data_IF_503122147424
#
_entry.id   IF_503122147424
#
_cell.length_a   1.000
_cell.length_b   1.000
_cell.length_c   1.000
_cell.angle_alpha   90.00
_cell.angle_beta   90.00
_cell.angle_gamma   90.00
#
_symmetry.space_group_name_H-M   'P 1'
#
loop_
_entity.id
_entity.type
_entity.pdbx_description
1 polymer ?
#
# COMPACT_ATOMS: atom_id res chain seq x y z
N UNK A 1 7.80 2.84 12.11
CA UNK A 1 8.08 3.95 10.66
C UNK A 1 6.56 3.09 10.20
N UNK A 2 6.04 4.57 9.89
CA UNK A 2 4.88 4.02 8.78
C UNK A 2 5.56 4.61 7.66
N UNK A 3 4.87 3.83 6.65
CA UNK A 3 4.85 4.73 4.93
C UNK A 3 3.63 4.43 4.24
N UNK A 4 3.87 5.44 3.34
CA UNK A 4 2.30 5.63 2.65
C UNK A 4 3.04 5.80 1.13
N UNK A 5 2.11 5.03 0.02
CA UNK A 5 2.39 5.43 -1.27
C UNK A 5 1.09 5.25 -1.77
N UNK A 6 1.47 6.49 -3.00
CA UNK A 6 -0.12 6.68 -3.37
C UNK A 6 0.02 7.77 -4.76
N UNK A 7 -0.95 7.03 -6.35
CA UNK A 7 -0.73 8.10 -6.59
C UNK A 7 -2.01 9.17 -6.76
N UNK A 8 -1.62 10.18 -7.30
CA UNK A 8 -2.57 11.34 -7.06
C UNK A 8 -3.75 11.74 -7.49
N UNK A 9 -4.07 10.92 -8.98
CA UNK A 9 -5.27 10.72 -9.76
C UNK A 9 -6.23 9.64 -9.04
N UNK A 10 -5.85 8.67 -8.34
CA UNK A 10 -6.71 7.98 -7.47
C UNK A 10 -6.28 6.26 -8.12
N UNK A 11 -5.38 6.22 -9.09
CA UNK A 11 -5.61 4.87 -9.77
C UNK A 11 -4.12 4.76 -9.92
N UNK A 12 -3.60 3.63 -9.50
CA UNK A 12 -2.49 2.56 -9.34
C UNK A 12 -2.57 1.77 -10.17
N UNK A 13 -2.26 1.79 -11.90
CA UNK A 13 -2.38 0.39 -12.52
C UNK A 13 -3.84 -0.09 -12.38
N UNK A 14 -4.36 -0.49 -11.22
CA UNK A 14 -5.90 -0.99 -11.05
C UNK A 14 -7.41 0.04 -10.74
N UNK A 15 -8.16 -0.41 -11.07
CA UNK A 15 -9.50 0.71 -10.86
C UNK A 15 -9.32 0.74 -9.44
N UNK A 16 -9.63 2.05 -9.34
CA UNK A 16 -10.12 2.10 -7.73
C UNK A 16 -8.95 2.60 -6.25
N UNK A 17 -7.74 1.87 -6.51
CA UNK A 17 -7.04 1.38 -5.69
C UNK A 17 -6.04 2.66 -5.80
N UNK A 18 -5.71 3.82 -5.32
CA UNK A 18 -4.66 4.78 -5.03
C UNK A 18 -3.20 4.14 -5.06
N UNK A 19 -2.85 3.21 -3.88
CA UNK A 19 -1.90 3.10 -3.61
C UNK A 19 -1.82 2.16 -2.68
N UNK A 20 -0.65 2.42 -1.78
CA UNK A 20 -0.78 1.42 -0.33
C UNK A 20 -0.17 2.34 1.15
N UNK A 21 -0.44 1.67 1.91
CA UNK A 21 0.92 1.79 3.45
C UNK A 21 1.32 0.78 3.37
N UNK A 22 2.46 0.79 4.57
CA UNK A 22 2.38 -0.30 5.56
C UNK A 22 3.01 0.40 6.71
N UNK A 23 2.90 -0.66 8.11
CA UNK A 23 3.04 -0.60 9.25
C UNK A 23 3.97 -1.17 9.93
N UNK A 24 4.75 -1.10 11.23
CA UNK A 24 5.42 -1.75 11.51
C UNK A 24 4.50 -3.31 11.76
N UNK A 25 3.16 -3.55 12.27
CA UNK A 25 2.68 -4.79 11.92
C UNK A 25 2.56 -5.12 10.72
N UNK A 26 2.81 -4.62 9.50
CA UNK A 26 2.50 -5.32 7.58
C UNK A 26 3.01 -6.92 7.72
N UNK A 27 4.05 -6.75 8.53
CA UNK A 27 4.68 -8.36 8.01
C UNK A 27 3.93 -9.30 8.90
N UNK A 28 3.57 -8.77 10.16
CA UNK A 28 2.66 -10.15 10.99
C UNK A 28 1.84 -10.32 10.36
N UNK A 29 0.90 -9.20 10.15
CA UNK A 29 -0.40 -9.27 9.38
C UNK A 29 -0.47 -10.23 7.96
N UNK A 30 0.39 -10.11 7.54
CA UNK A 30 0.86 -10.84 6.04
C UNK A 30 1.08 -12.67 6.40
N UNK A 31 1.39 -12.39 7.49
CA UNK A 31 2.22 -13.89 7.83
C UNK A 31 0.39 -14.46 8.51
N UNK A 32 0.21 -14.05 9.24
CA UNK A 32 -1.24 -14.17 9.75
C UNK A 32 -2.66 -14.84 8.79
N UNK A 33 -2.58 -13.80 7.81
CA UNK A 33 -3.19 -13.97 6.27
C UNK A 33 -2.54 -15.10 5.64
N UNK A 34 -1.66 -15.36 5.87
CA UNK A 34 -0.89 -16.42 4.94
C UNK A 34 -0.65 -16.42 3.33
N UNK A 35 -0.07 -15.42 3.70
CA UNK A 35 0.35 -14.42 2.06
C UNK A 35 1.94 -13.49 2.92
N UNK A 36 2.50 -14.28 1.29
CA UNK A 36 4.12 -13.61 1.41
C UNK A 36 4.59 -12.42 0.54
N UNK A 37 4.85 -11.73 1.17
CA UNK A 37 5.40 -10.12 0.50
C UNK A 37 6.58 -10.36 -0.27
N UNK A 38 7.35 -11.37 -0.35
CA UNK A 38 8.36 -11.46 -1.29
C UNK A 38 8.26 -12.66 -2.66
N UNK A 39 7.31 -13.44 -1.56
CA UNK A 39 6.47 -14.13 -3.57
C UNK A 39 5.71 -12.61 -3.94
N UNK A 40 4.98 -12.39 -3.21
CA UNK A 40 4.24 -11.21 -4.37
C UNK A 40 4.97 -9.99 -5.11
N UNK A 41 6.19 -9.85 -4.56
CA UNK A 41 7.22 -8.57 -4.76
C UNK A 41 7.62 -8.96 -6.59
N UNK A 42 8.04 -10.40 -6.20
CA UNK A 42 8.67 -11.57 -7.42
C UNK A 42 7.61 -11.93 -8.42
N UNK A 43 6.46 -11.97 -8.11
CA UNK A 43 5.06 -12.08 -9.22
C UNK A 43 5.09 -10.23 -9.32
N UNK A 44 5.03 -9.25 -9.00
CA UNK A 44 4.55 -8.13 -9.43
C UNK A 44 3.10 -7.75 -8.63
N UNK A 45 3.01 -8.24 -7.81
CA UNK A 45 1.12 -8.57 -7.60
C UNK A 45 1.28 -7.97 -5.92
N UNK A 46 1.54 -6.67 -5.74
CA UNK A 46 1.90 -5.84 -4.88
C UNK A 46 -0.41 -5.91 -4.38
N UNK A 47 -0.93 -5.52 -6.02
CA UNK A 47 -2.17 -5.48 -5.54
C UNK A 47 -2.97 -6.24 -4.57
N UNK A 48 -2.60 -7.55 -4.97
CA UNK A 48 -3.42 -8.82 -4.29
C UNK A 48 -2.94 -9.31 -3.16
N UNK A 49 -1.73 -8.48 -2.36
CA UNK A 49 -0.91 -8.64 -1.11
C UNK A 49 -1.49 -7.26 -0.76
N UNK A 50 -1.33 -6.39 -1.16
CA UNK A 50 -1.72 -5.30 0.13
C UNK A 50 -3.77 -5.61 0.20
N UNK A 51 -4.25 -6.04 -0.94
CA UNK A 51 -5.46 -6.24 -0.47
C UNK A 51 -6.35 -7.21 0.48
N UNK A 52 -5.36 -8.28 0.11
CA UNK A 52 -5.62 -9.57 1.55
C UNK A 52 -4.96 -9.11 2.59
N UNK A 53 -4.08 -7.98 3.00
CA UNK A 53 -4.05 -7.47 4.58
C UNK A 53 -4.65 -6.29 4.88
N UNK A 54 -5.59 -5.51 3.86
CA UNK A 54 -6.41 -4.74 4.49
C UNK A 54 -5.41 -2.97 4.26
N UNK A 55 -4.46 -2.79 3.29
CA UNK A 55 -2.94 -2.59 2.89
C UNK A 55 -3.46 -1.36 1.91
N UNK A 56 -4.83 -1.54 1.06
CA UNK A 56 -4.89 -0.60 0.08
C UNK A 56 -5.17 0.82 0.38
N UNK A 57 -4.91 1.83 -0.18
CA UNK A 57 -5.43 3.16 0.03
C UNK A 57 -6.60 3.35 -1.21
N UNK A 58 -7.74 3.54 -0.62
CA UNK A 58 -9.00 3.68 -1.94
C UNK A 58 -9.16 5.24 -1.85
N UNK A 59 -8.88 5.88 -2.44
CA UNK A 59 -9.97 7.55 -2.80
C UNK A 59 -10.45 7.30 -3.91
N UNK A 60 -11.13 6.54 -4.60
CA UNK A 60 -11.57 6.75 -5.68
C UNK A 60 -10.82 8.25 -7.00
N UNK A 61 -11.32 8.44 -8.00
CA UNK A 61 -11.04 8.95 -9.19
C UNK A 61 -10.93 10.61 -8.46
N UNK A 62 -9.69 10.77 -8.19
CA UNK A 62 -9.61 12.42 -7.36
C UNK A 62 -9.55 13.26 -8.62
N UNK A 63 -9.82 12.83 -9.81
CA UNK A 63 -9.41 14.01 -11.10
C UNK A 63 -8.62 15.51 -11.36
N UNK A 64 -7.22 14.73 -10.70
CA UNK A 64 -6.38 15.96 -10.62
C UNK A 64 -5.06 14.30 -10.88
N UNK A 65 -4.08 15.31 -11.59
CA UNK A 65 -2.67 14.54 -11.33
C UNK A 65 -1.64 15.23 -10.99
N UNK A 66 -0.94 14.91 -10.22
CA UNK A 66 0.59 15.93 -9.93
C UNK A 66 1.51 14.71 -9.31
N UNK A 67 1.41 13.55 -10.31
CA UNK A 67 2.15 12.06 -10.02
C UNK A 67 1.96 11.62 -8.76
N UNK A 68 3.38 11.02 -7.77
CA UNK A 68 3.10 10.36 -6.82
C UNK A 68 3.51 11.23 -5.75
N UNK A 69 2.71 10.48 -4.36
CA UNK A 69 2.54 11.20 -3.54
C UNK A 69 3.18 9.96 -2.21
N UNK A 70 4.65 10.43 -1.22
CA UNK A 70 5.16 9.21 -1.06
C UNK A 70 4.59 10.36 0.83
N UNK A 71 4.76 9.81 1.66
CA UNK A 71 5.37 9.96 3.10
C UNK A 71 5.66 8.83 4.09
N UNK A 72 6.59 9.25 5.08
CA UNK A 72 7.09 8.42 6.36
C UNK A 72 6.39 9.46 7.47
N UNK A 73 6.36 8.57 8.13
CA UNK A 73 6.18 8.76 9.76
C UNK A 73 7.06 7.92 10.91
N UNK A 74 8.27 8.61 11.40
CA UNK A 74 8.72 7.99 12.34
C UNK A 74 7.75 8.57 13.58
N UNK A 75 7.28 8.01 14.66
CA UNK A 75 6.83 7.93 16.19
C UNK A 75 8.17 8.27 17.15
N UNK A 76 8.57 8.92 17.89
CA UNK A 76 9.18 8.83 19.00
C UNK A 76 9.24 7.08 19.36
N UNK A 77 10.66 7.10 19.85
CA UNK A 77 10.59 5.56 20.57
C UNK A 77 9.45 5.62 21.75
N UNK A 78 8.92 4.49 22.48
CA UNK A 78 8.42 4.03 23.27
C UNK A 78 9.21 4.31 24.68
#
# INVERSE_FOLDING_TARGET
VHVLACDTDGVDGAAEVAGAFASPDTLADARRRGVDPGQALAANDAHRFFGAIDGQIVTGPTLTNVNDFRAILILPPD
#
